data_IF_081880072889
#
_entry.id   IF_081880072889
#
_cell.length_a   1.000
_cell.length_b   1.000
_cell.length_c   1.000
_cell.angle_alpha   90.00
_cell.angle_beta   90.00
_cell.angle_gamma   90.00
#
_symmetry.space_group_name_H-M   'P 1'
#
loop_
_entity.id
_entity.type
_entity.pdbx_description
1 polymer ?
#
# COMPACT_ATOMS: atom_id res chain seq x y z
N UNK A 1 -14.73 -1.09 27.36
CA UNK A 1 -14.30 -1.24 26.75
C UNK A 1 -13.48 -1.18 25.83
N UNK A 2 -13.50 -1.71 26.23
CA UNK A 2 -13.35 -1.90 25.32
C UNK A 2 -12.77 -1.84 24.69
N UNK A 3 -12.97 -1.94 25.02
CA UNK A 3 -11.76 -2.35 24.58
C UNK A 3 -11.59 -2.23 23.59
N UNK A 4 -11.71 -2.91 23.44
CA UNK A 4 -11.70 -2.69 22.55
C UNK A 4 -11.39 -2.92 22.21
N UNK A 5 -10.78 -2.93 21.99
CA UNK A 5 -10.50 -3.06 20.93
C UNK A 5 -9.36 -2.57 20.42
N UNK A 6 -9.33 -2.65 21.13
CA UNK A 6 -8.58 -2.37 20.31
C UNK A 6 -8.20 -3.09 19.71
N UNK A 7 -8.08 -3.49 19.90
CA UNK A 7 -7.50 -4.38 19.01
C UNK A 7 -8.02 -4.42 18.29
N UNK A 8 -8.11 -4.97 18.31
CA UNK A 8 -7.83 -4.52 17.19
C UNK A 8 -7.88 -3.95 16.49
N UNK A 9 -7.66 -3.42 16.72
CA UNK A 9 -7.11 -3.32 15.81
C UNK A 9 -6.46 -3.49 15.06
N UNK A 10 -5.94 -3.31 15.62
CA UNK A 10 -4.75 -3.38 15.23
C UNK A 10 -4.52 -3.71 14.87
N UNK A 11 -4.82 -4.46 13.27
CA UNK A 11 -4.80 -5.02 12.09
C UNK A 11 -4.24 -4.40 11.64
N UNK A 12 -3.09 -4.76 11.44
CA UNK A 12 -1.92 -4.00 10.48
C UNK A 12 -2.37 -3.74 9.09
N UNK A 13 -2.95 -2.08 9.25
CA UNK A 13 -3.12 -2.19 7.18
C UNK A 13 -2.41 -2.27 6.71
N UNK A 14 -2.44 -2.41 5.49
CA UNK A 14 -0.93 -2.71 4.53
C UNK A 14 -1.10 -1.12 3.85
N UNK A 15 -0.47 -0.18 4.40
CA UNK A 15 -0.63 1.13 3.70
C UNK A 15 -0.31 1.06 2.39
N UNK A 16 0.13 0.58 1.83
CA UNK A 16 0.32 0.75 0.13
C UNK A 16 -1.38 0.36 -0.76
N UNK A 17 -1.40 -0.71 -0.08
CA UNK A 17 -2.96 -1.83 -0.14
C UNK A 17 -3.81 -0.21 -0.19
N UNK A 18 -3.85 0.32 1.07
CA UNK A 18 -5.02 1.71 1.19
C UNK A 18 -4.34 2.51 0.37
N UNK A 19 -3.38 2.89 0.00
CA UNK A 19 -3.04 4.12 -1.17
C UNK A 19 -3.64 3.62 -2.46
N UNK A 20 -3.73 2.21 -2.89
CA UNK A 20 -3.49 1.85 -4.00
C UNK A 20 -5.44 2.13 -4.29
N UNK A 21 -6.05 1.65 -3.29
CA UNK A 21 -7.85 1.64 -3.28
C UNK A 21 -8.15 3.08 -3.47
N UNK A 22 -7.26 3.77 -2.85
CA UNK A 22 -7.70 5.23 -2.78
C UNK A 22 -7.00 6.19 -3.86
N UNK A 23 -6.59 5.52 -4.58
CA UNK A 23 -5.95 5.88 -5.97
C UNK A 23 -7.26 5.51 -7.16
N UNK A 24 -7.60 4.35 -7.13
CA UNK A 24 -8.67 3.81 -7.62
C UNK A 24 -9.92 4.51 -7.50
N UNK A 25 -10.24 5.22 -6.57
CA UNK A 25 -11.02 5.90 -6.10
C UNK A 25 -11.28 7.37 -6.85
N UNK A 26 -9.90 7.85 -6.92
CA UNK A 26 -9.73 9.08 -7.47
C UNK A 26 -9.40 9.23 -8.79
N UNK A 27 -9.24 7.67 -9.19
CA UNK A 27 -8.68 8.13 -10.79
C UNK A 27 -10.61 7.39 -11.17
N UNK A 28 -11.60 6.94 -10.21
CA UNK A 28 -12.98 7.17 -11.06
C UNK A 28 -13.59 8.81 -10.90
N UNK A 29 -13.26 8.99 -9.58
CA UNK A 29 -13.73 10.82 -9.55
C UNK A 29 -13.31 11.38 -10.77
N UNK A 30 -12.10 11.55 -11.50
CA UNK A 30 -11.55 12.41 -12.55
C UNK A 30 -12.36 11.69 -13.51
N UNK A 31 -12.57 10.43 -13.65
CA UNK A 31 -13.26 10.03 -14.68
C UNK A 31 -14.42 10.61 -14.87
N UNK A 32 -15.27 10.84 -14.39
CA UNK A 32 -16.89 11.28 -13.81
C UNK A 32 -16.32 12.71 -13.80
N UNK A 33 -15.42 13.70 -14.37
CA UNK A 33 -15.19 14.79 -14.18
C UNK A 33 -15.28 15.72 -12.90
N UNK A 34 -15.33 15.28 -11.62
CA UNK A 34 -15.60 15.61 -10.52
C UNK A 34 -14.38 16.05 -9.86
N UNK A 35 -13.07 15.85 -10.65
CA UNK A 35 -12.01 15.90 -10.11
C UNK A 35 -11.19 16.49 -11.20
N UNK A 36 -10.25 18.10 -11.03
CA UNK A 36 -9.93 18.71 -11.95
C UNK A 36 -8.11 17.85 -12.10
N UNK A 37 -7.47 17.68 -13.40
CA UNK A 37 -6.37 17.27 -13.59
C UNK A 37 -5.37 17.99 -12.42
N UNK A 38 -5.22 19.01 -12.04
CA UNK A 38 -4.53 19.45 -10.93
C UNK A 38 -4.44 19.13 -9.37
N UNK A 39 -6.32 19.27 -8.99
CA UNK A 39 -6.76 18.36 -7.99
C UNK A 39 -6.31 17.06 -8.10
N UNK A 40 -6.60 16.54 -9.06
CA UNK A 40 -5.75 14.82 -8.79
C UNK A 40 -4.53 14.25 -8.62
N UNK A 41 -3.58 15.11 -9.42
CA UNK A 41 -2.02 15.46 -8.72
C UNK A 41 -1.74 15.57 -7.37
N UNK A 42 -2.43 16.56 -7.09
CA UNK A 42 -2.07 16.56 -5.52
C UNK A 42 -3.16 15.74 -4.63
N UNK A 43 -4.11 15.34 -5.01
CA UNK A 43 -4.53 13.90 -3.77
C UNK A 43 -3.67 12.97 -4.21
N UNK A 44 -3.40 12.16 -5.04
CA UNK A 44 -2.35 11.09 -5.57
C UNK A 44 -1.29 11.68 -4.74
N UNK A 45 -0.95 12.95 -4.85
CA UNK A 45 0.73 12.94 -3.85
C UNK A 45 0.63 12.86 -2.56
N UNK A 46 -0.55 13.22 -2.00
CA UNK A 46 -1.08 12.94 -0.45
C UNK A 46 -1.06 11.33 -0.63
N UNK A 47 -1.00 10.83 -1.16
CA UNK A 47 -1.02 9.18 -0.93
C UNK A 47 0.19 8.53 -0.66
N UNK A 48 1.47 9.45 -0.67
CA UNK A 48 3.03 8.86 0.13
C UNK A 48 2.52 8.16 1.42
N UNK A 49 3.50 7.11 1.04
CA UNK A 49 3.88 6.33 2.21
C UNK A 49 4.83 6.52 2.49
N UNK A 50 5.34 6.65 3.88
CA UNK A 50 7.07 6.21 4.54
C UNK A 50 7.24 4.64 4.91
N UNK A 51 8.00 4.17 3.94
CA UNK A 51 8.60 2.78 5.05
C UNK A 51 8.60 2.42 6.31
N UNK A 52 8.99 1.29 6.43
CA UNK A 52 9.81 1.29 7.96
C UNK A 52 11.38 1.69 7.67
N UNK A 53 11.75 1.49 6.91
CA UNK A 53 13.55 1.90 6.90
C UNK A 53 13.62 3.67 6.25
N UNK A 54 12.56 4.13 6.19
CA UNK A 54 12.59 5.57 6.05
C UNK A 54 12.60 5.64 4.19
N UNK A 55 12.20 4.81 3.83
CA UNK A 55 12.19 5.60 2.12
C UNK A 55 10.53 6.17 2.06
N UNK A 56 10.64 6.95 0.99
CA UNK A 56 9.35 7.88 0.87
C UNK A 56 8.75 6.77 -0.77
N UNK A 57 7.61 6.30 -0.42
CA UNK A 57 6.94 6.05 -1.92
C UNK A 57 5.82 7.23 -2.26
N UNK A 58 5.61 6.98 -3.45
CA UNK A 58 4.44 7.56 -3.91
C UNK A 58 4.09 6.58 -5.27
N UNK A 59 2.75 6.92 -5.47
CA UNK A 59 2.46 6.34 -6.64
C UNK A 59 2.34 7.81 -7.97
N UNK A 60 2.94 7.24 -9.28
CA UNK A 60 2.81 7.68 -10.17
C UNK A 60 0.90 7.90 -10.42
N UNK A 61 0.79 9.63 -11.02
CA UNK A 61 -0.63 10.03 -11.11
C UNK A 61 -1.06 9.12 -12.49
N UNK A 62 -0.15 9.10 -13.41
CA UNK A 62 -0.47 8.95 -14.48
C UNK A 62 -0.44 7.43 -14.66
N UNK A 63 0.12 6.83 -14.42
CA UNK A 63 0.42 5.36 -14.41
C UNK A 63 0.12 4.32 -13.17
N UNK A 64 -0.02 4.94 -12.29
CA UNK A 64 -0.49 4.31 -10.56
C UNK A 64 0.29 2.92 -10.38
N UNK A 65 1.94 3.10 -10.95
CA UNK A 65 2.56 2.14 -10.33
C UNK A 65 3.46 3.19 -9.44
N UNK A 66 3.94 2.26 -8.25
CA UNK A 66 4.85 2.64 -7.26
C UNK A 66 6.21 3.16 -7.78
N UNK A 67 6.79 4.29 -7.22
CA UNK A 67 8.07 4.52 -7.40
C UNK A 67 8.87 4.94 -5.65
N UNK A 68 10.23 4.65 -5.21
CA UNK A 68 10.49 4.53 -4.40
C UNK A 68 11.69 5.83 -4.52
N UNK A 69 11.64 6.86 -3.48
CA UNK A 69 12.79 7.74 -3.77
C UNK A 69 13.95 7.35 -3.15
N UNK A 70 14.68 7.66 -4.16
CA UNK A 70 16.40 7.13 -3.57
C UNK A 70 17.08 8.54 -3.88
N UNK A 71 17.41 9.43 -2.89
CA UNK A 71 18.28 10.36 -2.90
C UNK A 71 17.44 11.54 -3.26
N UNK A 72 17.51 12.17 -4.78
CA UNK A 72 16.68 12.83 -5.46
C UNK A 72 15.96 12.77 -6.61
N UNK A 73 16.05 11.29 -6.05
CA UNK A 73 15.43 10.55 -7.84
C UNK A 73 14.41 9.65 -7.48
N UNK A 74 13.39 9.49 -8.15
CA UNK A 74 12.32 8.40 -7.93
C UNK A 74 12.55 7.23 -9.14
N UNK A 75 12.76 6.06 -8.31
CA UNK A 75 12.88 4.87 -9.03
C UNK A 75 11.78 3.77 -8.90
N UNK A 76 11.34 3.10 -10.13
CA UNK A 76 10.58 2.37 -10.04
C UNK A 76 10.86 0.97 -8.77
N UNK A 77 9.82 0.74 -8.48
CA UNK A 77 9.99 -0.58 -7.64
C UNK A 77 8.74 -1.20 -7.19
N UNK A 78 8.89 -2.07 -6.49
CA UNK A 78 7.85 -3.06 -5.80
C UNK A 78 7.75 -2.59 -4.29
N UNK A 79 6.72 -2.05 -4.13
CA UNK A 79 6.42 -1.65 -2.65
C UNK A 79 6.77 -3.28 -1.34
N UNK A 80 7.27 -3.06 -0.43
CA UNK A 80 7.35 -3.85 0.65
C UNK A 80 5.89 -4.73 1.07
N UNK A 81 5.02 -5.03 0.38
CA UNK A 81 3.58 -5.39 0.86
C UNK A 81 3.94 -6.49 1.77
N UNK A 82 2.20 -6.90 2.35
CA UNK A 82 2.18 -7.35 3.44
C UNK A 82 1.87 -8.73 2.62
N UNK A 83 1.82 -9.64 2.95
CA UNK A 83 1.51 -11.01 2.81
C UNK A 83 0.55 -11.72 3.51
N UNK A 84 -1.07 -12.22 3.43
CA UNK A 84 -1.52 -12.48 4.53
C UNK A 84 -1.64 -14.40 4.05
N UNK A 85 -1.01 -14.83 5.25
CA UNK A 85 -1.52 -16.53 4.67
C UNK A 85 -2.71 -16.98 4.97
N UNK A 86 -3.13 -17.87 4.06
CA UNK A 86 -4.05 -18.05 3.90
C UNK A 86 -4.66 -19.04 4.60
N UNK A 87 -3.66 -19.87 5.33
CA UNK A 87 -3.93 -20.69 6.60
C UNK A 87 -4.12 -20.43 8.06
N UNK A 88 -3.26 -19.65 8.21
CA UNK A 88 -3.58 -18.97 9.72
C UNK A 88 -3.76 -17.17 9.59
N UNK A 89 -3.63 -16.93 8.46
CA UNK A 89 -4.71 -15.15 8.43
C UNK A 89 -2.66 -14.24 9.07
N UNK A 90 -1.95 -15.12 9.21
CA UNK A 90 -0.67 -13.75 9.97
C UNK A 90 -0.49 -13.04 8.56
N UNK A 91 0.11 -11.52 8.76
CA UNK A 91 0.25 -10.52 7.90
C UNK A 91 1.73 -11.27 8.25
N UNK A 92 2.50 -11.34 6.65
CA UNK A 92 3.76 -11.44 6.44
C UNK A 92 4.85 -10.58 5.69
N UNK A 93 5.48 -9.84 5.49
CA UNK A 93 6.26 -9.38 5.27
C UNK A 93 6.37 -10.04 3.55
N UNK A 94 6.39 -8.64 2.77
CA UNK A 94 6.50 -9.06 1.05
C UNK A 94 7.72 -10.17 0.81
N UNK A 95 8.49 -9.79 1.54
CA UNK A 95 9.96 -10.74 0.82
C UNK A 95 10.02 -12.42 1.60
N UNK A 96 9.01 -12.63 2.42
CA UNK A 96 8.83 -14.18 2.94
C UNK A 96 8.25 -15.24 1.66
N UNK A 97 8.63 -16.31 1.84
CA UNK A 97 8.22 -17.08 0.57
C UNK A 97 7.46 -18.32 1.85
N UNK A 98 7.11 -18.26 2.99
CA UNK A 98 6.49 -18.78 3.85
C UNK A 98 6.21 -17.94 4.70
N UNK A 99 4.94 -18.80 5.78
CA UNK A 99 4.33 -18.12 6.56
C UNK A 99 5.50 -18.15 7.83
N UNK A 100 5.78 -16.96 8.47
CA UNK A 100 6.53 -17.12 9.48
C UNK A 100 5.83 -17.90 11.14
N UNK A 101 4.65 -17.70 11.09
CA UNK A 101 3.97 -18.79 11.83
C UNK A 101 3.45 -19.76 12.02
N UNK A 102 3.19 -20.12 10.86
CA UNK A 102 2.77 -21.69 10.42
C UNK A 102 3.45 -22.44 9.59
N UNK A 103 4.15 -21.40 8.62
CA UNK A 103 5.36 -22.21 7.75
C UNK A 103 4.48 -22.38 6.35
N UNK A 104 2.94 -22.09 6.16
CA UNK A 104 2.59 -22.26 5.10
C UNK A 104 3.08 -21.57 3.72
N UNK A 105 3.36 -22.00 2.55
CA UNK A 105 3.93 -21.55 1.38
C UNK A 105 2.79 -20.20 1.42
N UNK A 106 3.30 -18.97 1.31
CA UNK A 106 2.45 -17.94 0.87
C UNK A 106 2.31 -17.33 -0.55
N UNK A 107 1.01 -17.11 -0.96
CA UNK A 107 0.97 -16.78 -2.59
C UNK A 107 1.35 -15.80 -2.99
N UNK A 108 2.17 -15.23 -3.80
CA UNK A 108 2.65 -13.78 -4.25
C UNK A 108 1.91 -13.15 -5.47
N UNK A 109 1.05 -12.65 -5.86
CA UNK A 109 0.23 -12.00 -6.58
C UNK A 109 1.39 -11.25 -7.72
N UNK A 110 1.23 -12.54 -8.91
CA UNK A 110 2.15 -11.83 -10.00
C UNK A 110 1.79 -11.05 -11.13
#
# INVERSE_FOLDING_TARGET
MFAGGRYLQTVAVDPFAEAETRYRSLVDQRRAGGLQPRAFRLAVRDLAVLDGEGHRWMLGPEDGVWYRREHERWLQADPPRRLVCTACGHHNLGRHSFCVECGHRLNRPT
#
